data_IF_802831899215
#
_entry.id   IF_802831899215
#
_cell.length_a   1.000
_cell.length_b   1.000
_cell.length_c   1.000
_cell.angle_alpha   90.00
_cell.angle_beta   90.00
_cell.angle_gamma   90.00
#
_symmetry.space_group_name_H-M   'P 1'
#
loop_
_entity.id
_entity.type
_entity.pdbx_description
1 polymer ?
#
# COMPACT_ATOMS: atom_id res chain seq x y z
N UNK A 1 -41.10 -17.03 -70.82
CA UNK A 1 -39.49 -16.38 -71.02
C UNK A 1 -39.21 -15.30 -70.02
N UNK A 2 -39.12 -16.17 -68.57
CA UNK A 2 -39.26 -15.55 -67.10
C UNK A 2 -37.83 -15.12 -67.08
N UNK A 3 -37.40 -13.59 -66.71
CA UNK A 3 -36.15 -13.45 -66.04
C UNK A 3 -36.30 -13.61 -65.02
N UNK A 4 -35.98 -14.15 -63.86
CA UNK A 4 -35.46 -14.57 -62.25
C UNK A 4 -34.77 -13.09 -61.57
N UNK A 5 -34.80 -12.01 -61.41
CA UNK A 5 -34.13 -11.28 -61.05
C UNK A 5 -33.61 -11.79 -59.10
N UNK A 6 -32.01 -11.86 -59.20
CA UNK A 6 -31.41 -12.43 -57.90
C UNK A 6 -31.11 -10.90 -57.36
N UNK A 7 -32.24 -11.23 -56.02
CA UNK A 7 -31.53 -10.04 -55.02
C UNK A 7 -30.33 -10.44 -54.74
N UNK A 8 -29.65 -9.55 -54.11
CA UNK A 8 -28.30 -9.53 -52.98
C UNK A 8 -28.75 -8.84 -51.87
N UNK A 9 -29.07 -9.77 -51.22
CA UNK A 9 -29.38 -8.85 -49.93
C UNK A 9 -27.74 -9.21 -49.08
N UNK A 10 -26.85 -7.61 -49.07
CA UNK A 10 -25.84 -7.28 -48.45
C UNK A 10 -26.21 -7.58 -46.99
N UNK A 11 -25.84 -8.19 -46.02
CA UNK A 11 -25.80 -8.41 -44.64
C UNK A 11 -24.64 -7.29 -44.28
N UNK A 12 -24.50 -5.97 -43.68
CA UNK A 12 -24.28 -5.30 -43.01
C UNK A 12 -23.35 -5.91 -41.44
N UNK A 13 -22.46 -6.54 -41.30
CA UNK A 13 -21.99 -6.92 -40.41
C UNK A 13 -21.35 -5.69 -39.30
N UNK A 14 -22.38 -5.42 -38.48
CA UNK A 14 -21.79 -4.01 -37.88
C UNK A 14 -20.96 -4.71 -36.45
N UNK A 15 -20.08 -4.51 -36.53
CA UNK A 15 -18.96 -5.10 -35.25
C UNK A 15 -19.37 -3.76 -33.98
N UNK A 16 -19.87 -4.48 -33.36
CA UNK A 16 -19.89 -3.66 -32.22
C UNK A 16 -18.29 -4.36 -31.84
N UNK A 17 -17.52 -3.30 -31.88
CA UNK A 17 -16.50 -2.51 -30.49
C UNK A 17 -17.11 -2.18 -29.32
N UNK A 18 -17.38 -3.64 -28.67
CA UNK A 18 -17.62 -3.33 -27.47
C UNK A 18 -16.08 -2.83 -27.10
N UNK A 19 -16.59 -1.65 -26.80
CA UNK A 19 -15.69 -0.19 -26.13
C UNK A 19 -15.77 -1.15 -24.74
N UNK A 20 -14.33 -1.67 -24.06
CA UNK A 20 -14.32 -2.40 -22.54
C UNK A 20 -14.07 -1.09 -21.70
N UNK A 21 -14.95 -0.29 -21.16
CA UNK A 21 -15.17 0.67 -20.27
C UNK A 21 -13.90 0.29 -19.21
N UNK A 22 -12.54 0.92 -19.47
CA UNK A 22 -11.44 0.61 -18.67
C UNK A 22 -11.49 0.97 -17.01
N UNK A 23 -12.47 -0.15 -16.10
CA UNK A 23 -12.47 0.82 -14.80
C UNK A 23 -11.16 -0.11 -14.39
N UNK A 24 -11.12 1.27 -13.01
CA UNK A 24 -9.80 1.65 -12.48
C UNK A 24 -10.19 0.65 -11.25
N UNK A 25 -9.03 -0.13 -10.65
CA UNK A 25 -8.89 -0.31 -9.03
C UNK A 25 -8.24 0.32 -8.32
N UNK A 26 -8.87 0.42 -6.81
CA UNK A 26 -9.26 -0.73 -6.58
C UNK A 26 -11.07 -0.34 -6.66
N UNK A 27 -11.55 0.44 -8.04
CA UNK A 27 -12.98 1.09 -8.20
C UNK A 27 -13.50 0.01 -8.73
N UNK A 28 -12.86 -1.54 -9.48
CA UNK A 28 -13.51 -2.34 -9.83
C UNK A 28 -13.41 -3.17 -8.70
N UNK A 29 -12.98 -3.33 -7.79
CA UNK A 29 -12.90 -4.49 -6.61
C UNK A 29 -13.71 -5.05 -6.05
N UNK A 30 -15.30 -4.09 -5.97
CA UNK A 30 -15.84 -4.07 -4.82
C UNK A 30 -16.47 -5.57 -5.11
N UNK A 31 -16.93 -6.14 -5.58
CA UNK A 31 -17.12 -7.17 -6.05
C UNK A 31 -16.29 -8.16 -5.64
N UNK A 32 -15.23 -8.82 -5.57
CA UNK A 32 -13.83 -9.66 -5.14
C UNK A 32 -13.85 -9.12 -3.95
N UNK A 33 -14.28 -7.78 -2.72
CA UNK A 33 -13.43 -7.77 -1.78
C UNK A 33 -14.39 -7.34 -1.06
N UNK A 34 -15.68 -6.60 -1.45
CA UNK A 34 -16.86 -6.21 -0.35
C UNK A 34 -16.41 -4.78 -0.03
N UNK A 35 -15.46 -4.32 -0.47
CA UNK A 35 -14.77 -3.20 0.32
C UNK A 35 -16.01 -1.96 -0.12
N UNK A 36 -16.87 -1.74 0.42
CA UNK A 36 -18.14 -0.69 0.31
C UNK A 36 -17.70 0.51 -0.20
N UNK A 37 -16.36 1.31 0.26
CA UNK A 37 -16.11 2.92 0.27
C UNK A 37 -15.63 2.62 -1.56
N UNK A 38 -15.12 1.71 -2.13
CA UNK A 38 -15.05 1.62 -3.71
C UNK A 38 -15.94 1.62 -4.39
N UNK A 39 -17.09 0.89 -4.09
CA UNK A 39 -18.29 1.01 -4.66
C UNK A 39 -18.95 2.91 -4.56
N UNK A 40 -18.56 3.77 -3.67
CA UNK A 40 -18.33 4.94 -3.05
C UNK A 40 -17.66 5.90 -4.38
N UNK A 41 -16.50 5.55 -4.42
CA UNK A 41 -15.54 6.31 -5.58
C UNK A 41 -15.84 5.79 -6.54
N UNK A 42 -16.48 4.24 -7.21
CA UNK A 42 -17.04 4.46 -8.96
C UNK A 42 -17.93 5.09 -9.01
N UNK A 43 -19.27 5.15 -8.30
CA UNK A 43 -20.07 6.31 -7.95
C UNK A 43 -19.96 7.61 -8.21
N UNK A 44 -18.91 7.94 -7.99
CA UNK A 44 -18.19 9.16 -8.37
C UNK A 44 -17.16 9.55 -9.40
N UNK A 45 -17.01 8.71 -9.77
CA UNK A 45 -16.43 8.89 -11.49
C UNK A 45 -17.65 8.59 -12.20
N UNK A 46 -17.93 7.77 -12.08
CA UNK A 46 -19.70 7.89 -13.19
C UNK A 46 -20.47 8.95 -12.91
N UNK A 47 -20.11 9.71 -12.20
CA UNK A 47 -21.10 10.71 -12.21
C UNK A 47 -22.22 10.72 -11.41
N UNK A 48 -22.74 9.42 -10.44
CA UNK A 48 -24.03 9.36 -9.76
C UNK A 48 -24.05 9.92 -8.85
N UNK A 49 -23.49 10.19 -7.52
CA UNK A 49 -23.16 11.39 -6.73
C UNK A 49 -21.68 12.21 -6.80
N UNK A 50 -21.76 13.41 -5.80
CA UNK A 50 -21.16 14.49 -6.34
C UNK A 50 -19.97 13.76 -5.53
N UNK A 51 -18.35 14.37 -5.70
CA UNK A 51 -17.67 13.66 -5.02
C UNK A 51 -16.21 14.43 -6.06
N UNK A 52 -14.69 14.49 -5.60
CA UNK A 52 -13.65 14.15 -6.05
C UNK A 52 -13.54 13.51 -6.90
N UNK A 53 -13.12 13.88 -8.38
CA UNK A 53 -12.51 12.28 -9.50
C UNK A 53 -10.82 12.25 -8.53
N UNK A 54 -10.74 10.96 -8.81
CA UNK A 54 -9.31 10.41 -8.88
C UNK A 54 -8.36 10.88 -9.85
N UNK A 55 -7.13 10.97 -9.53
CA UNK A 55 -5.85 11.90 -10.65
C UNK A 55 -6.10 10.20 -11.63
N UNK A 56 -5.72 10.65 -12.95
CA UNK A 56 -5.84 9.93 -14.05
C UNK A 56 -4.93 8.26 -13.39
N UNK A 57 -3.61 8.38 -13.04
CA UNK A 57 -2.88 6.94 -12.75
C UNK A 57 -3.68 6.41 -11.67
N UNK A 58 -4.83 6.91 -11.07
CA UNK A 58 -5.68 6.05 -9.60
C UNK A 58 -6.51 5.21 -10.50
N UNK A 59 -6.90 5.19 -11.81
CA UNK A 59 -7.83 4.23 -12.50
C UNK A 59 -7.51 2.92 -13.41
N UNK A 60 -6.35 2.09 -12.61
CA UNK A 60 -6.33 0.91 -13.01
C UNK A 60 -6.97 -0.07 -12.57
N UNK A 61 -7.36 -0.67 -12.96
CA UNK A 61 -8.54 -2.05 -13.01
C UNK A 61 -8.11 -3.04 -11.84
N UNK A 62 -8.38 -4.24 -11.27
CA UNK A 62 -8.48 -5.30 -10.73
C UNK A 62 -6.93 -6.20 -11.50
N UNK A 63 -7.22 -6.19 -12.60
CA UNK A 63 -6.60 -7.42 -13.45
C UNK A 63 -5.14 -6.51 -13.80
N UNK A 64 -5.05 -5.04 -13.75
CA UNK A 64 -3.89 -4.14 -14.11
C UNK A 64 -3.05 -3.89 -12.90
N UNK A 65 -3.45 -4.12 -11.71
CA UNK A 65 -2.86 -3.82 -10.49
C UNK A 65 -2.43 -5.33 -10.42
N UNK A 66 -1.42 -5.57 -10.69
CA UNK A 66 -0.38 -6.52 -10.66
C UNK A 66 1.02 -6.66 -10.29
N UNK A 67 1.57 -7.81 -9.50
CA UNK A 67 2.82 -8.16 -9.71
C UNK A 67 4.04 -8.05 -10.76
N UNK A 68 5.07 -7.77 -10.56
CA UNK A 68 5.95 -7.57 -11.81
C UNK A 68 7.14 -8.00 -11.98
N UNK A 69 7.48 -9.04 -10.62
CA UNK A 69 8.62 -9.66 -10.63
C UNK A 69 8.32 -11.26 -10.44
N UNK A 70 7.29 -11.76 -10.86
CA UNK A 70 7.06 -13.19 -10.80
C UNK A 70 8.02 -13.98 -11.83
N UNK A 71 8.43 -13.54 -12.77
CA UNK A 71 9.65 -14.28 -13.50
C UNK A 71 10.92 -13.88 -13.14
N UNK A 72 11.24 -13.10 -12.23
CA UNK A 72 12.63 -12.80 -11.86
C UNK A 72 12.14 -12.89 -9.82
N UNK A 73 11.88 -14.37 -9.74
CA UNK A 73 11.55 -14.59 -8.28
C UNK A 73 12.73 -14.43 -7.42
N UNK A 74 13.58 -14.98 -8.27
CA UNK A 74 15.15 -15.36 -7.93
C UNK A 74 16.28 -14.13 -7.57
N UNK A 75 15.58 -13.11 -8.40
CA UNK A 75 16.59 -11.35 -8.10
C UNK A 75 16.52 -11.04 -6.69
N UNK A 76 17.90 -10.89 -6.31
CA UNK A 76 18.02 -10.39 -5.24
C UNK A 76 18.57 -8.66 -5.61
N UNK A 77 18.90 -8.08 -4.12
CA UNK A 77 18.72 -6.81 -4.35
C UNK A 77 20.42 -6.13 -4.51
N UNK A 78 20.53 -5.30 -5.80
CA UNK A 78 21.58 -5.39 -6.17
C UNK A 78 22.51 -4.42 -5.38
N UNK A 79 24.16 -4.68 -5.54
CA UNK A 79 24.80 -3.64 -4.64
C UNK A 79 24.70 -2.67 -5.16
N UNK A 80 24.52 -1.13 -4.07
CA UNK A 80 24.34 -0.26 -4.85
C UNK A 80 25.01 0.50 -5.62
N UNK A 81 24.77 1.17 -7.24
CA UNK A 81 25.27 1.64 -8.24
C UNK A 81 25.88 3.43 -7.38
N UNK A 82 27.55 3.22 -7.61
CA UNK A 82 27.98 4.21 -6.82
C UNK A 82 27.35 5.78 -7.86
N UNK A 83 27.66 5.93 -8.93
CA UNK A 83 26.75 6.97 -9.70
C UNK A 83 25.55 7.36 -9.84
N UNK A 84 24.61 6.13 -9.70
CA UNK A 84 23.11 6.34 -9.39
C UNK A 84 22.45 6.57 -7.72
N UNK A 85 23.85 5.98 -7.04
CA UNK A 85 23.61 6.67 -5.21
C UNK A 85 23.86 8.23 -5.26
N UNK A 86 25.43 8.04 -6.03
CA UNK A 86 25.78 10.06 -5.75
C UNK A 86 24.45 11.29 -6.42
N UNK A 87 24.00 10.47 -7.37
CA UNK A 87 22.83 11.21 -8.53
C UNK A 87 21.45 11.59 -6.75
N UNK A 88 21.00 10.37 -6.50
CA UNK A 88 19.90 10.27 -5.67
C UNK A 88 20.20 10.69 -4.07
N UNK A 89 21.90 10.97 -3.72
CA UNK A 89 22.14 11.88 -2.46
C UNK A 89 21.96 12.93 -2.84
N UNK A 90 22.62 13.48 -3.78
CA UNK A 90 22.60 14.86 -4.40
C UNK A 90 21.35 15.45 -4.59
N UNK A 91 19.51 14.60 -4.64
CA UNK A 91 18.75 15.31 -4.76
C UNK A 91 18.07 15.66 -2.78
N UNK A 92 19.14 15.32 -1.62
CA UNK A 92 18.77 15.64 -0.21
C UNK A 92 19.23 16.71 -0.17
N UNK A 93 20.49 17.44 -0.85
CA UNK A 93 20.93 18.90 -0.76
C UNK A 93 21.57 18.80 0.76
N UNK A 94 21.39 19.71 1.58
CA UNK A 94 21.82 20.15 2.72
C UNK A 94 21.78 18.68 4.03
N UNK A 95 20.43 18.14 3.39
CA UNK A 95 19.84 17.54 4.44
C UNK A 95 20.07 16.07 4.23
N UNK A 96 21.08 15.33 3.65
CA UNK A 96 21.56 13.93 3.69
C UNK A 96 21.67 13.43 4.94
N UNK A 97 22.62 13.77 5.76
CA UNK A 97 22.36 13.09 7.29
C UNK A 97 21.36 12.88 7.34
N UNK A 98 20.48 13.52 7.58
CA UNK A 98 18.63 13.59 8.24
C UNK A 98 17.88 12.43 7.10
N UNK A 99 18.64 11.69 6.37
CA UNK A 99 17.97 10.56 5.56
C UNK A 99 18.65 9.30 5.50
N UNK A 100 17.55 8.19 5.43
CA UNK A 100 18.05 7.25 5.16
C UNK A 100 17.27 6.64 4.18
N UNK A 101 18.16 6.59 2.62
CA UNK A 101 17.03 6.62 1.36
C UNK A 101 17.36 5.16 0.75
N UNK A 102 16.40 4.54 -0.07
CA UNK A 102 16.84 2.97 -1.38
C UNK A 102 16.50 3.86 -2.12
N UNK A 103 16.59 3.36 -3.23
CA UNK A 103 15.80 3.44 -4.87
C UNK A 103 16.13 2.63 -5.53
N UNK A 104 15.44 1.34 -5.93
CA UNK A 104 15.51 0.72 -7.23
C UNK A 104 14.66 0.80 -8.13
N UNK A 105 15.55 0.80 -8.74
CA UNK A 105 15.20 1.53 -10.54
C UNK A 105 14.99 -0.06 -11.59
N UNK A 106 13.98 -0.02 -11.64
CA UNK A 106 13.32 -1.64 -12.73
C UNK A 106 12.86 -1.13 -13.48
N UNK A 107 12.83 -0.09 -14.54
CA UNK A 107 12.67 0.52 -15.29
C UNK A 107 13.14 -0.53 -16.81
N UNK A 108 14.07 -0.93 -16.71
CA UNK A 108 14.80 -2.08 -17.04
C UNK A 108 15.21 -3.50 -16.09
N UNK A 109 14.28 -4.36 -15.85
CA UNK A 109 14.39 -5.68 -15.19
C UNK A 109 15.49 -6.28 -15.27
N UNK A 110 16.10 -6.58 -16.73
CA UNK A 110 17.52 -6.97 -16.98
C UNK A 110 18.82 -6.45 -16.63
N UNK A 111 18.58 -5.49 -16.11
CA UNK A 111 19.58 -4.04 -15.77
C UNK A 111 19.36 -3.63 -14.30
N UNK A 112 18.58 -4.02 -13.37
CA UNK A 112 18.34 -3.23 -12.29
C UNK A 112 19.19 -2.33 -11.74
N UNK A 113 19.05 -0.82 -11.30
CA UNK A 113 20.02 -0.15 -11.08
C UNK A 113 19.55 0.24 -9.45
N UNK A 114 20.87 0.72 -8.43
CA UNK A 114 19.92 0.50 -7.19
C UNK A 114 20.89 1.31 -6.40
N UNK A 115 20.52 2.29 -5.58
CA UNK A 115 21.13 3.11 -4.75
C UNK A 115 20.77 3.37 -3.79
N UNK A 116 21.46 3.45 -2.40
CA UNK A 116 20.96 3.49 -1.29
C UNK A 116 22.21 4.49 -0.42
N UNK A 117 21.53 5.58 0.14
CA UNK A 117 22.15 6.62 1.08
C UNK A 117 21.87 5.58 2.79
N UNK A 118 22.69 5.59 3.63
CA UNK A 118 22.28 5.42 5.37
C UNK A 118 20.89 4.61 5.06
N UNK A 119 21.17 3.06 4.11
CA UNK A 119 19.98 2.21 4.15
C UNK A 119 19.80 1.54 5.34
N UNK A 120 20.31 1.29 6.30
CA UNK A 120 20.74 0.61 7.79
C UNK A 120 20.00 1.53 8.56
N UNK A 121 20.24 2.93 8.75
CA UNK A 121 19.65 3.71 9.38
C UNK A 121 17.95 3.42 10.35
N UNK A 122 18.06 3.39 11.03
CA UNK A 122 16.64 2.89 11.90
C UNK A 122 16.34 3.73 13.21
N UNK A 123 15.00 4.10 12.25
CA UNK A 123 14.18 5.10 13.01
C UNK A 123 12.49 4.18 13.35
N UNK A 124 11.52 4.67 14.02
CA UNK A 124 10.36 4.27 14.20
C UNK A 124 9.18 4.76 12.96
N UNK A 125 9.33 3.84 12.21
CA UNK A 125 8.40 4.01 10.55
C UNK A 125 6.70 4.33 11.15
N UNK A 126 6.82 5.03 12.41
CA UNK A 126 5.19 5.20 12.36
C UNK A 126 4.02 3.95 11.39
N UNK A 127 3.39 4.83 11.08
CA UNK A 127 2.11 3.63 10.07
C UNK A 127 2.68 3.27 9.17
N UNK A 128 3.82 3.24 8.29
CA UNK A 128 4.55 1.85 7.58
C UNK A 128 4.51 0.86 8.31
N UNK A 129 4.71 0.68 9.50
CA UNK A 129 4.69 -0.40 10.39
C UNK A 129 3.29 -1.54 9.99
N UNK A 130 2.12 -0.81 9.76
CA UNK A 130 1.05 -1.64 8.90
C UNK A 130 0.52 -2.02 8.33
N UNK A 131 2.28 -2.43 7.43
CA UNK A 131 2.43 -3.48 6.14
C UNK A 131 2.75 -4.85 7.24
N UNK A 132 3.55 -4.41 8.17
CA UNK A 132 3.78 -5.87 9.22
C UNK A 132 2.17 -6.26 9.56
N UNK A 133 1.19 -5.66 9.94
CA UNK A 133 0.55 -6.21 10.63
C UNK A 133 -0.33 -6.63 9.66
N UNK A 134 -0.65 -6.36 8.35
CA UNK A 134 -1.08 -6.99 7.13
C UNK A 134 -0.11 -7.95 6.51
N UNK A 135 0.92 -8.60 6.82
CA UNK A 135 1.63 -9.27 6.72
C UNK A 135 1.26 -10.21 7.47
N UNK A 136 0.78 -10.01 8.87
CA UNK A 136 1.18 -11.06 9.96
C UNK A 136 -0.53 -11.62 9.66
N UNK A 137 -1.57 -10.76 9.35
CA UNK A 137 -2.78 -11.69 8.98
C UNK A 137 -2.57 -12.21 8.06
N UNK A 138 -2.25 -12.09 6.95
CA UNK A 138 -2.02 -12.90 5.82
C UNK A 138 -0.89 -14.11 5.61
N UNK A 139 -0.54 -14.12 6.31
CA UNK A 139 0.40 -15.16 6.76
C UNK A 139 -0.34 -15.84 8.08
N UNK A 140 -1.41 -16.04 8.66
CA UNK A 140 -2.38 -16.63 9.47
C UNK A 140 -2.82 -17.23 8.37
N UNK A 141 -3.76 -16.55 8.03
CA UNK A 141 -4.30 -16.79 6.73
C UNK A 141 -3.87 -18.08 6.09
N UNK A 142 -2.43 -17.73 5.84
CA UNK A 142 -2.00 -19.11 4.72
C UNK A 142 -1.46 -20.06 5.33
N UNK A 143 -0.73 -20.20 6.98
CA UNK A 143 -1.11 -21.22 7.82
C UNK A 143 -2.31 -21.90 8.08
N UNK A 144 -3.59 -20.92 8.34
CA UNK A 144 -4.23 -21.92 8.24
C UNK A 144 -5.13 -22.69 6.92
N UNK A 145 -5.01 -22.15 6.04
CA UNK A 145 -5.67 -22.42 4.87
C UNK A 145 -4.04 -22.38 3.33
N UNK A 146 -3.20 -23.62 3.64
CA UNK A 146 -2.31 -23.39 2.78
C UNK A 146 -2.46 -22.93 1.58
N UNK A 147 -3.79 -24.40 1.24
CA UNK A 147 -3.53 -24.28 -0.42
C UNK A 147 -4.82 -24.57 -1.35
N UNK A 148 -5.63 -23.76 -0.10
CA UNK A 148 -7.77 -23.15 -0.58
C UNK A 148 -7.41 -21.39 -0.44
N UNK A 149 -6.63 -21.26 -1.77
CA UNK A 149 -7.25 -19.00 -1.36
C UNK A 149 -8.62 -18.71 -1.83
N UNK A 150 -9.48 -19.78 -1.91
CA UNK A 150 -10.75 -19.23 -2.21
C UNK A 150 -11.48 -19.13 -0.52
N UNK A 151 -10.64 -20.37 0.04
CA UNK A 151 -11.35 -19.97 1.63
C UNK A 151 -10.67 -18.80 2.30
N UNK A 152 -9.41 -18.69 2.00
CA UNK A 152 -8.70 -17.27 2.43
C UNK A 152 -9.82 -16.01 1.94
N UNK A 153 -10.32 -15.98 0.52
CA UNK A 153 -10.85 -14.89 0.45
C UNK A 153 -12.57 -14.53 1.00
N UNK A 154 -12.91 -16.04 0.88
CA UNK A 154 -14.09 -16.34 1.86
C UNK A 154 -14.25 -15.59 3.34
N UNK A 155 -13.06 -15.99 3.82
CA UNK A 155 -12.80 -15.61 5.26
C UNK A 155 -12.47 -13.88 5.42
N UNK A 156 -12.00 -13.44 4.77
CA UNK A 156 -11.47 -11.87 4.43
C UNK A 156 -12.64 -11.30 4.00
N UNK A 157 -13.49 -11.62 3.31
CA UNK A 157 -15.23 -10.72 2.62
C UNK A 157 -15.68 -11.82 3.89
N UNK A 158 -16.27 -12.42 3.83
CA UNK A 158 -17.56 -12.73 4.74
C UNK A 158 -17.67 -12.61 6.38
N UNK A 159 -16.18 -12.65 6.87
CA UNK A 159 -16.01 -12.30 8.46
C UNK A 159 -16.26 -10.77 8.79
N UNK A 160 -17.28 -10.51 9.35
CA UNK A 160 -17.62 -9.27 9.80
C UNK A 160 -16.82 -9.20 11.50
N UNK A 161 -16.37 -7.91 11.39
CA UNK A 161 -15.31 -7.52 12.48
C UNK A 161 -16.02 -6.74 13.09
N UNK A 162 -16.34 -7.21 14.40
CA UNK A 162 -17.02 -5.94 15.57
C UNK A 162 -15.96 -5.02 16.48
N UNK A 163 -15.77 -3.41 16.02
CA UNK A 163 -15.25 -2.72 17.17
C UNK A 163 -15.10 -2.89 18.13
N UNK A 164 -14.33 -3.03 18.72
CA UNK A 164 -14.45 -3.24 20.34
C UNK A 164 -13.33 -2.12 21.12
N UNK A 165 -13.20 -2.01 22.31
CA UNK A 165 -12.14 -1.50 23.23
C UNK A 165 -10.83 -1.30 22.16
N UNK A 166 -10.39 -2.13 21.49
CA UNK A 166 -8.96 -2.07 20.94
C UNK A 166 -8.96 -0.97 20.11
N UNK A 167 -10.26 -0.48 19.25
CA UNK A 167 -10.13 0.73 18.49
C UNK A 167 -10.17 1.89 19.45
N UNK A 168 -10.27 2.37 20.29
CA UNK A 168 -10.10 3.38 21.38
C UNK A 168 -8.54 4.36 21.20
N UNK A 169 -8.87 5.48 20.90
CA UNK A 169 -8.33 6.57 21.15
C UNK A 169 -7.32 6.96 19.76
N UNK A 170 -8.11 6.99 18.61
CA UNK A 170 -7.67 7.36 17.30
C UNK A 170 -8.24 8.17 17.25
N UNK A 171 -7.69 9.15 16.18
CA UNK A 171 -7.98 10.67 15.46
C UNK A 171 -8.25 10.50 14.09
N UNK A 172 -8.05 9.35 13.41
CA UNK A 172 -7.85 8.88 11.71
C UNK A 172 -9.41 8.81 11.67
N UNK A 173 -9.83 9.38 10.45
CA UNK A 173 -11.15 9.35 10.48
C UNK A 173 -11.44 8.35 9.32
N UNK A 174 -11.77 6.95 9.20
CA UNK A 174 -12.68 5.83 8.00
C UNK A 174 -13.71 6.01 7.53
N UNK A 175 -13.59 6.25 6.58
CA UNK A 175 -15.15 5.89 5.06
C UNK A 175 -15.73 5.05 5.25
N UNK A 176 -16.78 4.92 5.55
CA UNK A 176 -17.58 4.36 5.77
C UNK A 176 -18.94 4.51 4.57
N UNK A 177 -19.15 3.84 3.47
CA UNK A 177 -20.28 3.82 2.30
C UNK A 177 -21.82 2.98 3.04
N UNK A 178 -22.57 3.67 2.77
CA UNK A 178 -23.91 3.54 2.71
C UNK A 178 -24.21 2.83 1.41
N UNK A 179 -24.60 1.93 1.15
CA UNK A 179 -24.65 1.50 -0.70
C UNK A 179 -26.05 2.08 -0.75
N UNK A 180 -26.94 1.37 -0.12
CA UNK A 180 -28.50 1.74 -0.27
C UNK A 180 -28.69 3.35 -0.71
N UNK A 181 -28.37 3.84 0.88
CA UNK A 181 -28.60 5.68 0.80
C UNK A 181 -27.57 6.37 -0.14
N UNK A 182 -26.35 5.87 -0.53
CA UNK A 182 -25.29 6.06 -1.43
C UNK A 182 -24.09 7.52 -0.66
N UNK A 183 -24.81 6.74 0.68
CA UNK A 183 -24.13 7.98 1.51
C UNK A 183 -22.52 7.70 1.76
N UNK A 184 -21.36 8.30 1.91
CA UNK A 184 -20.16 8.65 2.49
C UNK A 184 -20.30 8.89 3.73
N UNK A 185 -20.00 8.53 4.82
CA UNK A 185 -19.87 8.62 6.55
C UNK A 185 -18.18 9.06 6.41
N UNK A 186 -17.97 10.31 7.37
CA UNK A 186 -16.17 10.16 7.25
C UNK A 186 -16.52 10.71 8.65
N UNK A 187 -15.98 9.79 9.97
CA UNK A 187 -15.47 9.73 11.21
C UNK A 187 -14.52 8.49 11.88
N UNK A 188 -14.11 9.10 13.24
CA UNK A 188 -13.34 8.11 13.72
C UNK A 188 -14.31 6.93 14.07
N UNK A 189 -13.56 5.64 14.25
CA UNK A 189 -13.92 4.42 14.11
C UNK A 189 -14.59 3.97 16.47
N UNK A 190 -15.38 3.68 16.00
CA UNK A 190 -16.36 3.87 17.56
C UNK A 190 -16.69 2.39 18.25
N UNK A 191 -16.83 1.84 19.10
CA UNK A 191 -17.60 0.78 19.49
C UNK A 191 -18.87 0.23 18.59
N UNK A 192 -19.21 -0.91 17.66
CA UNK A 192 -19.84 -1.59 17.72
C UNK A 192 -19.92 -1.23 15.99
N UNK A 193 -18.62 -0.70 15.66
CA UNK A 193 -18.70 -0.61 14.41
C UNK A 193 -18.05 -1.52 13.66
N UNK A 194 -19.26 -1.84 12.56
CA UNK A 194 -18.71 -3.04 11.67
C UNK A 194 -17.98 -3.14 9.99
N UNK A 195 -17.27 -3.81 9.87
CA UNK A 195 -16.69 -4.08 8.59
C UNK A 195 -16.31 -5.91 8.38
N UNK A 196 -16.36 -5.81 6.84
CA UNK A 196 -15.18 -6.85 6.53
C UNK A 196 -13.94 -7.05 7.02
N UNK A 197 -13.13 -8.03 7.10
CA UNK A 197 -12.03 -7.87 7.15
C UNK A 197 -10.83 -6.94 6.51
N UNK A 198 -11.50 -7.32 4.75
CA UNK A 198 -10.92 -6.58 3.97
C UNK A 198 -11.33 -5.23 3.93
N UNK A 199 -12.80 -4.27 4.83
CA UNK A 199 -12.64 -3.12 5.40
C UNK A 199 -11.69 -3.01 5.94
N UNK A 200 -11.32 -3.16 6.97
CA UNK A 200 -10.44 -3.00 8.03
C UNK A 200 -9.09 -3.08 7.22
N UNK A 201 -8.81 -4.18 6.53
CA UNK A 201 -7.67 -3.62 5.77
C UNK A 201 -7.31 -2.44 4.84
N UNK A 202 -8.20 -2.36 4.47
CA UNK A 202 -8.65 -1.13 3.30
C UNK A 202 -8.42 0.22 5.07
N UNK A 203 -9.01 0.20 5.52
CA UNK A 203 -9.15 1.69 6.52
C UNK A 203 -7.35 0.97 7.15
N UNK A 204 -6.90 0.13 7.21
CA UNK A 204 -5.10 0.61 7.72
C UNK A 204 -4.46 0.62 6.91
N UNK A 205 -4.71 0.52 5.18
CA UNK A 205 -3.78 1.13 4.65
C UNK A 205 -4.05 2.48 4.04
N UNK A 206 -5.09 2.79 4.03
CA UNK A 206 -5.69 3.71 3.00
C UNK A 206 -5.65 5.00 3.53
N UNK A 207 -6.74 5.13 4.42
CA UNK A 207 -6.65 5.83 5.73
C UNK A 207 -5.52 6.20 6.96
N UNK A 208 -4.75 4.62 6.69
CA UNK A 208 -4.07 4.74 7.97
C UNK A 208 -4.81 4.37 9.42
N UNK A 209 -5.84 4.21 9.65
CA UNK A 209 -6.36 4.08 10.57
C UNK A 209 -5.83 3.45 12.06
N UNK A 210 -5.43 3.84 12.96
CA UNK A 210 -4.58 2.78 14.33
C UNK A 210 -5.75 2.35 14.90
N UNK A 211 -7.19 2.65 14.97
CA UNK A 211 -8.38 1.94 15.43
C UNK A 211 -8.42 0.47 14.30
N UNK A 212 -8.51 0.58 13.17
CA UNK A 212 -8.64 -0.17 11.93
C UNK A 212 -7.38 -1.33 12.46
N UNK A 213 -6.86 -0.87 12.31
CA UNK A 213 -4.93 -1.50 12.64
C UNK A 213 -4.80 -2.15 13.91
N UNK A 214 -5.17 -1.59 14.84
CA UNK A 214 -5.60 -1.93 16.14
C UNK A 214 -6.28 -3.60 16.35
N UNK A 215 -7.57 -3.32 15.37
CA UNK A 215 -8.93 -4.31 15.43
C UNK A 215 -8.34 -5.61 14.33
N UNK A 216 -7.36 -5.12 13.33
CA UNK A 216 -6.92 -5.71 12.31
C UNK A 216 -5.95 -6.88 13.42
N UNK A 217 -5.32 -6.22 14.13
CA UNK A 217 -4.00 -7.21 14.40
C UNK A 217 -4.41 -8.03 15.73
N UNK A 218 -5.98 -7.50 16.91
CA UNK A 218 -6.56 -8.17 17.52
C UNK A 218 -6.66 -10.19 16.24
N UNK A 219 -7.65 -9.51 15.52
CA UNK A 219 -8.69 -10.74 14.61
C UNK A 219 -7.40 -11.37 13.72
N UNK A 220 -6.30 -10.81 13.52
CA UNK A 220 -5.00 -11.81 13.29
C UNK A 220 -4.72 -12.66 13.96
N UNK A 221 -4.62 -11.97 15.52
CA UNK A 221 -4.04 -13.22 16.40
C UNK A 221 -5.07 -14.21 16.88
N UNK A 222 -6.40 -13.70 17.30
CA UNK A 222 -7.52 -14.57 16.78
C UNK A 222 -7.63 -15.89 16.15
N UNK A 223 -7.24 -15.33 14.45
CA UNK A 223 -7.32 -16.11 13.96
C UNK A 223 -5.62 -17.34 13.81
N UNK A 224 -4.80 -17.24 14.37
CA UNK A 224 -3.22 -17.65 14.84
C UNK A 224 -4.21 -18.50 15.79
N UNK A 225 -4.52 -18.05 16.60
CA UNK A 225 -4.85 -19.14 17.64
C UNK A 225 -5.90 -20.06 17.24
N UNK A 226 -7.12 -19.95 17.27
CA UNK A 226 -7.79 -20.96 16.72
C UNK A 226 -8.15 -21.71 15.27
N UNK A 227 -6.88 -21.21 14.75
CA UNK A 227 -6.98 -21.38 13.34
C UNK A 227 -8.09 -21.87 12.27
N UNK A 228 -8.84 -22.89 12.10
CA UNK A 228 -9.79 -23.19 11.47
C UNK A 228 -11.05 -23.03 11.89
N UNK A 229 -11.24 -22.98 13.24
CA UNK A 229 -12.75 -22.61 14.32
C UNK A 229 -12.65 -20.85 14.26
N UNK A 230 -12.00 -20.03 13.41
CA UNK A 230 -11.86 -18.86 13.70
C UNK A 230 -12.81 -18.64 12.13
N UNK A 231 -13.94 -17.73 11.92
CA UNK A 231 -14.28 -16.85 13.01
C UNK A 231 -14.71 -17.42 14.57
N UNK A 232 -14.54 -16.29 15.72
CA UNK A 232 -15.20 -16.68 16.79
C UNK A 232 -16.01 -15.41 17.00
N UNK A 233 -17.28 -15.99 18.44
CA UNK A 233 -17.89 -14.94 18.62
C UNK A 233 -16.91 -13.62 19.32
N UNK A 234 -18.13 -12.59 19.13
CA UNK A 234 -17.50 -11.66 20.17
C UNK A 234 -17.52 -11.44 21.43
N UNK A 235 -17.89 -12.60 21.87
CA UNK A 235 -17.80 -12.65 23.67
C UNK A 235 -16.88 -13.84 23.43
N UNK A 236 -16.55 -14.86 22.96
CA UNK A 236 -15.32 -15.83 22.61
C UNK A 236 -14.04 -14.69 22.51
N UNK A 237 -14.12 -13.67 21.72
CA UNK A 237 -12.77 -12.96 21.73
C UNK A 237 -12.38 -12.19 22.72
N UNK A 238 -13.66 -11.59 23.22
CA UNK A 238 -13.60 -10.67 24.37
C UNK A 238 -13.24 -11.56 25.69
N UNK A 239 -13.33 -12.80 26.07
CA UNK A 239 -13.23 -13.67 27.12
C UNK A 239 -11.94 -14.04 26.53
N UNK A 240 -11.54 -14.75 25.58
CA UNK A 240 -9.82 -14.88 24.85
C UNK A 240 -8.73 -13.64 25.79
N UNK A 241 -9.19 -12.24 25.44
CA UNK A 241 -7.93 -11.32 25.56
C UNK A 241 -7.93 -10.97 27.60
N UNK A 242 -9.34 -11.24 28.02
CA UNK A 242 -9.60 -11.23 29.38
C UNK A 242 -8.92 -12.50 30.18
N UNK A 243 -8.81 -13.41 29.94
CA UNK A 243 -8.69 -14.75 31.04
C UNK A 243 -7.42 -14.95 30.11
N UNK A 244 -6.87 -15.22 29.02
CA UNK A 244 -5.76 -15.85 28.74
C UNK A 244 -4.59 -14.68 29.54
N UNK A 245 -3.12 -15.44 29.68
CA UNK A 245 -2.01 -15.27 30.58
C UNK A 245 -1.77 -14.04 29.87
N UNK A 246 -0.91 -12.69 30.05
CA UNK A 246 -0.60 -11.72 29.69
C UNK A 246 0.87 -12.23 28.77
N UNK A 247 1.53 -13.18 29.76
CA UNK A 247 3.12 -13.58 28.77
C UNK A 247 2.26 -14.65 27.57
N UNK A 248 1.52 -15.02 27.33
CA UNK A 248 0.63 -16.33 26.59
C UNK A 248 0.14 -15.04 25.75
N UNK A 249 -0.33 -13.81 25.55
CA UNK A 249 -1.03 -12.91 24.69
C UNK A 249 0.18 -12.14 23.93
N UNK A 250 1.36 -12.34 24.92
CA UNK A 250 3.01 -11.17 23.95
C UNK A 250 2.98 -12.61 23.58
N UNK A 251 3.74 -13.97 23.53
CA UNK A 251 3.91 -14.65 22.66
C UNK A 251 3.25 -15.22 21.71
N UNK A 252 2.04 -15.30 21.50
CA UNK A 252 0.94 -15.21 20.56
C UNK A 252 1.10 -13.69 19.33
N UNK A 253 1.17 -12.69 19.81
CA UNK A 253 1.64 -11.67 19.43
C UNK A 253 3.17 -11.63 18.85
N UNK A 254 3.97 -12.27 19.01
CA UNK A 254 5.41 -12.06 18.66
C UNK A 254 5.11 -13.26 17.66
N UNK A 255 4.55 -14.18 17.68
CA UNK A 255 4.17 -15.45 16.76
C UNK A 255 3.89 -15.08 15.41
N UNK A 256 2.07 -13.83 15.92
CA UNK A 256 1.92 -12.86 14.73
C UNK A 256 2.02 -12.35 13.65
N UNK A 257 3.53 -11.59 14.49
CA UNK A 257 3.93 -9.96 13.96
C UNK A 257 5.20 -10.17 13.51
N UNK A 258 6.31 -10.88 14.56
CA UNK A 258 7.62 -11.36 14.54
C UNK A 258 7.91 -12.49 13.46
N UNK A 259 7.41 -13.44 13.16
CA UNK A 259 7.57 -15.47 13.02
C UNK A 259 7.52 -14.80 11.48
N UNK A 260 6.64 -13.86 11.01
CA UNK A 260 6.23 -14.10 9.54
C UNK A 260 7.15 -13.11 9.04
N UNK A 261 7.75 -11.94 9.59
CA UNK A 261 8.98 -11.44 9.06
C UNK A 261 10.31 -11.73 8.86
N UNK A 262 10.83 -13.07 9.73
CA UNK A 262 11.90 -13.90 9.54
C UNK A 262 11.25 -14.63 8.58
N UNK A 263 10.11 -15.74 8.51
CA UNK A 263 9.96 -16.76 7.51
C UNK A 263 9.65 -16.13 6.38
N UNK A 264 9.95 -14.93 5.74
CA UNK A 264 9.66 -14.27 4.44
C UNK A 264 10.86 -13.56 4.19
N UNK A 265 12.30 -13.96 4.91
CA UNK A 265 13.56 -13.64 4.91
C UNK A 265 13.73 -12.34 5.01
N UNK A 266 13.06 -11.73 5.83
CA UNK A 266 13.08 -10.24 6.20
C UNK A 266 14.00 -10.38 7.53
N UNK A 267 15.23 -9.12 8.00
CA UNK A 267 15.71 -9.02 9.35
C UNK A 267 14.69 -8.56 10.64
N UNK A 268 14.44 -8.90 11.70
CA UNK A 268 13.28 -8.19 12.15
C UNK A 268 14.06 -7.63 12.87
N UNK A 269 15.49 -7.33 13.33
CA UNK A 269 16.24 -6.25 13.92
C UNK A 269 15.84 -4.99 12.85
N UNK A 270 15.60 -5.05 11.69
CA UNK A 270 15.72 -3.78 10.85
C UNK A 270 14.37 -3.74 9.98
N UNK A 271 13.12 -4.14 10.55
CA UNK A 271 11.70 -4.26 10.17
C UNK A 271 10.79 -4.87 11.18
N UNK A 272 9.73 -4.10 12.27
CA UNK A 272 9.32 -4.44 13.36
C UNK A 272 8.18 -3.58 13.85
N UNK A 273 6.91 -4.35 13.55
CA UNK A 273 5.57 -3.76 14.47
C UNK A 273 5.67 -3.89 16.01
N UNK A 274 6.05 -3.66 17.09
CA UNK A 274 6.79 -4.27 18.08
C UNK A 274 5.36 -4.34 19.11
N UNK A 275 4.01 -3.54 18.99
CA UNK A 275 2.80 -3.22 19.53
C UNK A 275 1.73 -2.69 18.78
N UNK A 276 0.76 -2.99 19.49
CA UNK A 276 -0.40 -1.82 18.69
C UNK A 276 -0.31 -0.74 19.05
N UNK A 277 -0.80 -0.29 17.61
CA UNK A 277 -1.30 1.31 17.55
C UNK A 277 -2.47 2.11 18.21
N UNK A 278 -3.32 1.67 19.10
CA UNK A 278 -4.24 2.03 19.95
C UNK A 278 -3.06 2.10 21.23
N UNK A 279 -3.66 3.20 21.89
CA UNK A 279 -3.48 2.75 23.69
C UNK A 279 -4.00 1.83 24.36
N UNK A 280 -5.64 1.54 24.16
CA UNK A 280 -6.15 0.40 24.59
C UNK A 280 -5.64 -1.29 24.29
N UNK A 281 -5.56 -1.42 22.64
CA UNK A 281 -5.20 -2.41 22.50
C UNK A 281 -3.44 -2.79 23.14
N UNK A 282 -2.61 -1.74 23.39
CA UNK A 282 -1.12 -1.70 24.08
C UNK A 282 -1.61 -2.35 25.72
N UNK A 283 -2.48 -2.08 25.96
CA UNK A 283 -3.48 -1.79 26.93
C UNK A 283 -3.13 -3.97 27.81
N UNK A 284 -3.78 -3.84 26.62
CA UNK A 284 -4.61 -5.67 26.57
C UNK A 284 -3.13 -6.49 26.04
N UNK A 285 -2.84 -6.36 25.32
CA UNK A 285 -1.58 -6.88 24.76
C UNK A 285 -0.08 -6.17 24.93
N UNK A 286 0.86 -6.81 25.79
CA UNK A 286 2.17 -6.21 25.51
C UNK A 286 2.57 -6.91 24.96
N UNK A 287 3.10 -5.79 24.15
CA UNK A 287 3.99 -6.58 22.39
C UNK A 287 5.30 -6.69 22.42
N UNK A 288 6.14 -6.55 21.85
CA UNK A 288 7.61 -7.35 21.71
C UNK A 288 8.72 -5.99 21.78
N UNK A 289 8.24 -4.56 22.41
CA UNK A 289 8.78 -3.49 22.21
C UNK A 289 8.22 -2.36 21.40
N UNK A 290 9.71 -1.63 20.89
CA UNK A 290 9.68 -0.48 20.03
C UNK A 290 9.42 -1.15 18.34
N UNK A 291 8.55 -0.11 17.54
CA UNK A 291 8.44 -0.19 16.48
C UNK A 291 9.47 0.37 15.93
N UNK A 292 10.22 0.40 14.57
CA UNK A 292 11.28 0.11 13.88
C UNK A 292 11.24 0.11 12.46
N UNK A 293 11.98 0.48 11.63
CA UNK A 293 12.14 0.30 10.88
C UNK A 293 13.30 0.49 9.40
N UNK A 294 14.18 0.31 8.37
CA UNK A 294 15.33 0.77 7.85
C UNK A 294 15.02 1.07 6.24
N UNK A 295 15.19 1.80 5.35
CA UNK A 295 15.00 2.13 4.12
C UNK A 295 15.18 0.81 3.18
N UNK A 296 16.27 0.18 3.91
CA UNK A 296 16.99 -1.21 2.99
C UNK A 296 15.77 -2.32 2.93
N UNK A 297 15.09 -2.24 4.63
CA UNK A 297 14.70 -3.65 4.62
C UNK A 297 13.23 -3.32 4.25
N UNK A 298 13.06 -2.54 4.32
CA UNK A 298 11.35 -1.89 3.15
C UNK A 298 11.83 -1.61 1.98
N UNK A 299 12.68 -1.63 1.65
CA UNK A 299 13.07 -1.69 0.10
C UNK A 299 13.22 -3.33 -0.04
N UNK A 300 13.66 -4.37 0.32
CA UNK A 300 13.27 -5.93 0.32
C UNK A 300 12.19 -6.45 0.15
N UNK A 301 11.44 -5.47 1.53
CA UNK A 301 9.98 -6.10 1.81
C UNK A 301 9.23 -5.71 0.43
N UNK A 302 9.51 -5.02 0.08
CA UNK A 302 8.82 -4.32 -1.74
C UNK A 302 9.24 -4.99 -2.58
N UNK A 303 10.58 -5.74 -2.47
CA UNK A 303 10.93 -6.11 -3.50
C UNK A 303 10.50 -7.82 -3.20
N UNK A 304 10.51 -8.63 -2.29
CA UNK A 304 9.52 -9.91 -1.96
C UNK A 304 8.25 -9.78 -2.42
N UNK A 305 7.85 -8.57 -1.95
CA UNK A 305 6.07 -8.81 -2.36
C UNK A 305 5.85 -8.61 -3.88
N UNK A 306 7.07 -7.96 -4.87
CA UNK A 306 6.69 -7.65 -6.35
C UNK A 306 6.96 -9.12 -7.10
N UNK A 307 7.83 -10.07 -6.09
CA UNK A 307 8.50 -11.44 -6.60
C UNK A 307 7.08 -12.36 -6.21
N UNK A 308 6.10 -11.95 -5.55
CA UNK A 308 5.10 -13.11 -5.42
C UNK A 308 5.52 -13.92 -3.81
N UNK A 309 6.85 -13.50 -3.30
CA UNK A 309 7.35 -14.14 -2.17
C UNK A 309 7.31 -13.76 -0.69
N UNK A 310 6.58 -12.74 -0.51
CA UNK A 310 5.59 -12.22 0.64
C UNK A 310 4.38 -13.18 0.98
N UNK A 311 4.63 -13.86 2.35
CA UNK A 311 3.93 -15.00 2.20
C UNK A 311 3.57 -15.95 1.01
N UNK A 312 2.80 -15.90 0.07
CA UNK A 312 2.61 -16.10 -1.04
C UNK A 312 2.09 -15.17 -2.39
N UNK A 313 2.44 -16.04 -3.29
CA UNK A 313 1.83 -14.91 -4.39
C UNK A 313 0.25 -14.07 -4.37
N UNK A 314 -0.67 -15.19 -4.24
CA UNK A 314 -1.70 -14.16 -4.04
C UNK A 314 -1.96 -13.16 -2.69
N UNK A 315 -1.42 -13.40 -1.26
CA UNK A 315 -0.84 -12.42 -0.08
C UNK A 315 -0.13 -11.30 -0.99
N UNK A 316 0.77 -11.16 -1.42
CA UNK A 316 1.71 -10.20 -1.88
C UNK A 316 0.63 -9.39 -2.69
N UNK A 317 0.62 -9.95 -3.91
CA UNK A 317 -0.61 -8.71 -4.62
C UNK A 317 -1.97 -8.90 -4.08
N UNK A 318 -2.27 -9.30 -3.34
CA UNK A 318 -3.51 -8.24 -2.21
C UNK A 318 -2.96 -7.40 -1.61
N UNK A 319 -1.84 -7.45 -1.03
CA UNK A 319 -0.80 -5.91 -0.51
C UNK A 319 -0.57 -5.67 -1.30
N UNK A 320 -0.47 -5.41 -2.30
CA UNK A 320 -0.03 -4.39 -3.76
C UNK A 320 -0.98 -3.71 -3.83
N UNK A 321 -2.18 -4.14 -4.14
CA UNK A 321 -3.70 -3.62 -4.45
C UNK A 321 -3.66 -2.69 -2.87
N UNK A 322 -4.05 -3.26 -1.64
CA UNK A 322 -3.89 -2.44 -0.56
C UNK A 322 -3.19 -1.12 -0.97
N UNK A 323 -2.06 -1.48 -1.33
CA UNK A 323 -1.02 0.22 -1.30
C UNK A 323 -1.72 0.84 -2.23
N UNK A 324 -2.12 0.53 -3.57
CA UNK A 324 -2.79 1.48 -4.17
C UNK A 324 -4.09 2.13 -4.03
N UNK A 325 -3.12 3.88 -4.50
CA UNK A 325 -3.64 4.99 -3.73
C UNK A 325 -4.93 5.65 -4.86
N UNK A 326 -6.07 5.06 -4.79
CA UNK A 326 -7.25 5.41 -5.26
C UNK A 326 -8.37 6.47 -4.46
N UNK A 327 -8.06 6.21 -3.08
CA UNK A 327 -8.35 7.52 -2.27
C UNK A 327 -7.85 8.53 -2.05
N UNK A 328 -6.63 8.83 -1.24
CA UNK A 328 -6.43 9.94 -1.03
C UNK A 328 -4.68 10.11 -1.10
N UNK A 329 -4.15 10.61 -2.61
CA UNK A 329 -2.77 10.34 -2.62
C UNK A 329 -2.25 11.39 -1.98
N UNK A 330 -1.53 11.19 -0.55
CA UNK A 330 -0.71 12.26 0.36
C UNK A 330 1.18 12.59 -0.18
N UNK A 331 1.36 12.92 0.33
CA UNK A 331 2.79 13.31 0.74
C UNK A 331 3.81 13.05 -0.65
N UNK A 332 4.44 12.14 -0.68
CA UNK A 332 5.55 11.28 -1.36
C UNK A 332 4.33 11.35 -3.13
N UNK A 333 3.44 10.15 -2.54
CA UNK A 333 2.36 10.21 -3.80
C UNK A 333 1.36 10.94 -4.11
N UNK A 334 1.43 12.51 -3.35
CA UNK A 334 0.48 13.69 -3.82
C UNK A 334 1.89 14.50 -4.72
N UNK A 335 2.88 13.94 -4.64
CA UNK A 335 3.78 15.02 -5.87
C UNK A 335 3.17 14.91 -7.55
N UNK A 336 2.86 16.31 -7.94
CA UNK A 336 1.97 16.32 -8.79
C UNK A 336 3.07 16.00 -10.23
N UNK A 337 3.82 15.33 -10.05
CA UNK A 337 4.63 14.71 -11.21
C UNK A 337 4.33 13.21 -11.45
N UNK A 338 3.26 12.78 -10.09
CA UNK A 338 2.88 11.37 -10.24
C UNK A 338 1.42 11.19 -10.39
N UNK A 339 1.27 12.20 -11.02
CA UNK A 339 -0.55 12.24 -11.30
C UNK A 339 -0.89 11.36 -12.30
N UNK A 340 -0.26 10.89 -13.61
CA UNK A 340 -0.69 9.89 -14.24
C UNK A 340 -0.02 8.62 -13.86
N UNK A 341 1.14 8.84 -12.88
CA UNK A 341 1.27 6.92 -12.78
C UNK A 341 0.43 6.77 -11.64
N UNK A 342 0.93 5.26 -11.92
CA UNK A 342 0.16 4.22 -10.52
C UNK A 342 1.21 4.24 -9.83
N UNK A 343 0.76 4.45 -8.48
CA UNK A 343 1.17 4.56 -7.23
C UNK A 343 0.35 4.19 -6.08
N UNK A 344 1.63 3.04 -5.08
CA UNK A 344 1.44 2.13 -4.56
C UNK A 344 2.07 2.65 -2.91
N UNK A 345 1.37 2.54 -2.21
CA UNK A 345 2.38 3.98 -1.24
C UNK A 345 1.66 3.77 0.21
N UNK A 346 2.94 3.60 0.92
CA UNK A 346 1.95 3.65 2.89
C UNK A 346 3.32 5.04 3.23
N UNK A 347 2.66 5.28 3.81
CA UNK A 347 3.42 6.18 4.74
C UNK A 347 3.29 5.92 6.53
N UNK A 348 3.85 6.81 7.02
CA UNK A 348 4.14 7.11 8.54
C UNK A 348 4.75 7.94 8.85
N UNK A 349 4.55 9.28 10.02
CA UNK A 349 4.94 10.16 10.98
C UNK A 349 4.78 9.95 11.69
N UNK A 350 5.58 10.48 12.46
CA UNK A 350 6.15 10.90 14.16
C UNK A 350 6.38 12.37 14.55
N UNK A 351 5.84 13.40 15.16
CA UNK A 351 6.84 14.19 15.76
C UNK A 351 6.50 14.99 16.82
N UNK A 352 7.40 15.30 17.41
CA UNK A 352 7.35 15.78 18.74
C UNK A 352 7.78 17.16 19.00
N UNK A 353 7.12 18.17 19.83
CA UNK A 353 7.67 19.39 19.65
C UNK A 353 8.04 19.88 21.57
N UNK A 354 8.71 20.73 21.46
CA UNK A 354 9.43 21.80 22.65
C UNK A 354 8.75 23.23 22.67
N UNK A 355 8.80 23.65 23.35
CA UNK A 355 8.65 25.49 22.96
C UNK A 355 9.69 26.18 22.59
N UNK A 356 9.97 26.41 22.10
CA UNK A 356 11.36 27.24 21.03
C UNK A 356 10.77 28.54 20.44
N UNK A 357 11.39 29.82 21.11
CA UNK A 357 11.29 31.43 20.94
C UNK A 357 11.41 31.25 18.89
N UNK A 358 10.41 31.75 18.66
CA UNK A 358 10.80 32.15 16.84
C UNK A 358 10.10 31.04 16.24
N UNK A 359 9.33 29.85 17.01
CA UNK A 359 9.02 28.03 16.14
C UNK A 359 7.60 27.83 16.70
N UNK A 360 6.88 28.05 15.95
CA UNK A 360 5.19 27.54 16.11
C UNK A 360 5.27 25.73 15.62
N UNK A 361 5.03 25.13 16.57
CA UNK A 361 4.83 23.20 16.06
C UNK A 361 3.74 23.36 15.73
N UNK A 362 3.73 22.68 14.53
CA UNK A 362 2.78 22.00 13.72
C UNK A 362 2.91 20.85 12.82
N UNK A 363 1.50 20.51 12.77
CA UNK A 363 1.46 18.96 11.91
C UNK A 363 2.65 18.93 11.08
N UNK A 364 3.58 17.65 11.19
CA UNK A 364 4.86 17.39 9.82
C UNK A 364 5.98 18.04 10.33
N UNK A 365 5.88 19.39 11.62
CA UNK A 365 6.92 20.31 11.44
C UNK A 365 7.46 20.06 13.13
N UNK A 366 8.03 19.10 13.57
CA UNK A 366 8.43 19.26 14.98
C UNK A 366 10.07 19.69 14.84
N UNK A 367 10.18 20.31 16.22
CA UNK A 367 11.51 20.44 16.81
C UNK A 367 12.68 19.91 17.27
N UNK A 368 11.68 18.28 18.00
CA UNK A 368 12.62 17.71 19.09
C UNK A 368 12.69 16.20 17.70
N UNK A 369 11.29 15.93 17.41
CA UNK A 369 11.31 14.77 16.41
C UNK A 369 10.31 15.10 15.43
N UNK A 370 10.61 14.71 14.28
CA UNK A 370 10.45 14.81 12.87
C UNK A 370 9.80 13.64 12.18
N UNK A 371 9.63 12.72 12.48
CA UNK A 371 9.81 11.36 11.49
C UNK A 371 8.73 11.42 10.53
N UNK A 372 9.62 10.99 9.13
CA UNK A 372 8.70 10.81 8.17
C UNK A 372 9.12 9.67 7.59
N UNK A 373 8.34 8.94 7.30
CA UNK A 373 8.32 7.23 6.45
C UNK A 373 7.44 7.54 5.10
N UNK A 374 8.06 6.82 3.79
CA UNK A 374 7.13 6.64 2.48
C UNK A 374 8.13 5.35 2.10
N UNK A 375 7.31 4.16 1.75
CA UNK A 375 7.39 2.97 1.02
C UNK A 375 6.54 3.49 0.02
N UNK A 376 6.76 3.77 -1.71
CA UNK A 376 6.43 4.01 -2.93
C UNK A 376 6.60 2.83 -3.89
N UNK A 377 6.04 2.35 -4.69
CA UNK A 377 6.30 1.06 -5.75
C UNK A 377 5.77 2.60 -7.02
N UNK A 378 6.24 3.15 -8.09
CA UNK A 378 5.40 4.17 -8.88
C UNK A 378 5.85 3.20 -10.50
N UNK A 379 4.98 2.58 -11.41
CA UNK A 379 4.43 2.74 -12.68
C UNK A 379 3.94 3.66 -13.30
N UNK A 380 4.97 4.03 -14.35
CA UNK A 380 4.63 5.01 -15.06
C UNK A 380 4.33 4.87 -16.80
N UNK A 381 3.74 5.51 -17.27
CA UNK A 381 2.57 5.96 -17.23
C UNK A 381 1.96 4.73 -16.76
N UNK A 382 0.45 4.86 -15.82
CA UNK A 382 -0.43 3.58 -15.02
C UNK A 382 -0.92 3.19 -15.91
N UNK A 383 -0.31 1.73 -16.13
CA UNK A 383 -0.84 0.53 -17.36
C UNK A 383 -0.18 0.05 -18.51
N UNK A 384 1.12 1.60 -18.40
CA UNK A 384 2.12 1.03 -19.51
C UNK A 384 3.40 1.01 -18.95
N UNK A 385 3.56 0.94 -18.02
CA UNK A 385 4.84 0.32 -17.10
C UNK A 385 6.12 1.05 -17.68
N UNK A 386 6.22 1.87 -18.51
CA UNK A 386 7.44 2.57 -19.35
C UNK A 386 8.71 2.54 -18.35
N UNK A 387 8.65 3.20 -16.96
CA UNK A 387 9.04 3.87 -15.77
C UNK A 387 8.32 2.45 -14.62
N UNK A 388 9.03 1.85 -14.30
CA UNK A 388 8.99 0.98 -13.34
C UNK A 388 9.63 1.02 -11.62
N UNK A 389 9.71 1.76 -10.64
CA UNK A 389 10.74 1.93 -9.56
C UNK A 389 10.24 1.59 -8.24
N UNK A 390 11.02 1.56 -7.57
CA UNK A 390 10.73 1.60 -5.84
C UNK A 390 11.55 2.38 -5.16
N UNK A 391 10.68 3.21 -4.46
CA UNK A 391 11.78 4.12 -3.13
C UNK A 391 11.11 4.25 -1.62
N UNK A 392 11.79 4.52 -0.79
CA UNK A 392 11.57 3.80 0.57
C UNK A 392 12.54 4.83 0.99
N UNK A 393 11.91 5.89 1.83
CA UNK A 393 12.53 7.14 2.26
C UNK A 393 12.30 6.96 3.93
N UNK A 394 12.58 7.46 4.81
CA UNK A 394 13.46 7.46 6.36
C UNK A 394 14.13 9.15 6.75
N UNK A 395 13.34 10.03 7.12
CA UNK A 395 13.49 11.27 7.51
C UNK A 395 13.64 11.83 9.13
N UNK A 396 14.55 12.40 9.45
CA UNK A 396 14.10 13.82 10.52
C UNK A 396 14.38 14.55 10.84
N UNK A 397 14.08 15.43 9.55
CA UNK A 397 14.07 16.72 9.46
C UNK A 397 13.35 17.85 9.95
N UNK A 398 14.36 18.39 11.20
CA UNK A 398 13.53 19.16 12.28
C UNK A 398 13.36 20.45 11.66
N UNK A 399 12.23 20.93 11.97
CA UNK A 399 11.68 22.14 11.93
C UNK A 399 10.84 22.54 10.22
N UNK A 400 11.02 21.46 9.61
CA UNK A 400 10.63 21.46 7.87
C UNK A 400 9.69 20.46 7.94
N UNK A 401 8.31 20.75 6.90
CA UNK A 401 7.28 20.91 6.73
C UNK A 401 7.46 19.12 5.89
N UNK A 402 7.55 18.00 6.72
CA UNK A 402 8.34 17.16 6.52
C UNK A 402 7.57 16.31 5.51
N UNK A 403 6.03 16.84 5.61
CA UNK A 403 4.77 16.09 4.54
C UNK A 403 5.19 16.82 2.98
N UNK A 404 5.61 17.80 3.10
CA UNK A 404 6.25 18.66 1.99
C UNK A 404 6.98 18.22 1.25
N UNK A 405 8.43 17.98 1.97
CA UNK A 405 9.57 17.65 1.90
C UNK A 405 9.30 16.25 1.20
N UNK A 406 8.34 15.42 1.67
CA UNK A 406 8.48 14.15 1.01
C UNK A 406 7.75 13.88 -0.09
N UNK A 407 6.80 15.09 -0.59
CA UNK A 407 6.52 15.38 -2.07
C UNK A 407 7.31 16.02 -3.06
N UNK A 408 7.84 16.58 -2.34
CA UNK A 408 8.92 17.80 -3.24
C UNK A 408 10.02 16.34 -3.81
N UNK A 409 10.43 15.64 -3.10
CA UNK A 409 11.32 13.94 -2.90
C UNK A 409 10.92 13.27 -4.03
N UNK A 410 9.01 13.15 -3.98
CA UNK A 410 8.47 12.18 -5.09
C UNK A 410 8.97 12.84 -6.29
N UNK A 411 9.01 13.91 -6.51
CA UNK A 411 8.90 14.86 -7.88
C UNK A 411 10.23 14.68 -8.34
N UNK A 412 11.42 15.12 -7.27
CA UNK A 412 12.76 15.06 -7.55
C UNK A 412 13.39 13.71 -8.06
N UNK A 413 12.97 12.24 -7.59
CA UNK A 413 13.21 11.05 -7.97
C UNK A 413 12.53 10.39 -9.13
N UNK A 414 11.42 10.56 -9.14
CA UNK A 414 10.65 10.66 -10.62
C UNK A 414 11.33 11.33 -11.51
N UNK A 415 11.64 12.65 -11.44
CA UNK A 415 12.07 13.29 -12.84
C UNK A 415 13.77 12.68 -12.93
N UNK A 416 14.74 12.34 -11.90
CA UNK A 416 15.80 11.61 -12.41
C UNK A 416 15.09 10.46 -13.09
N UNK A 417 14.53 9.52 -12.51
CA UNK A 417 14.19 8.05 -13.55
C UNK A 417 13.91 8.24 -14.79
N UNK A 418 13.49 9.41 -14.86
CA UNK A 418 12.82 9.66 -16.44
C UNK A 418 13.87 10.50 -17.64
N UNK A 419 14.52 10.96 -16.99
CA UNK A 419 16.14 11.56 -17.31
C UNK A 419 17.13 10.23 -17.33
N UNK A 420 16.96 9.49 -16.30
CA UNK A 420 17.77 8.05 -17.21
C UNK A 420 17.12 7.08 -18.26
N UNK A 421 16.02 7.55 -18.60
CA UNK A 421 14.89 6.56 -19.08
C UNK A 421 14.49 7.32 -20.23
N UNK A 422 14.95 8.18 -21.16
CA UNK A 422 14.39 9.20 -22.32
C UNK A 422 13.52 8.21 -23.55
N UNK A 423 12.32 9.21 -23.44
CA UNK A 423 11.56 8.29 -24.50
C UNK A 423 12.68 8.82 -26.22
N UNK A 424 12.70 7.59 -26.24
CA UNK A 424 13.52 7.08 -27.71
C UNK A 424 12.66 8.05 -28.82
N UNK A 425 12.55 9.17 -29.15
CA UNK A 425 12.03 9.71 -30.41
C UNK A 425 11.42 8.42 -31.66
N UNK A 426 10.50 8.27 -32.08
CA UNK A 426 10.00 7.69 -33.00
C UNK A 426 10.81 7.45 -34.23
N UNK A 427 11.72 6.28 -34.27
CA UNK A 427 12.34 6.53 -35.77
C UNK A 427 11.60 7.39 -37.22
N UNK A 428 12.09 8.41 -37.18
CA UNK A 428 11.27 8.85 -38.35
C UNK A 428 11.51 7.94 -39.56
N UNK A 429 10.46 7.17 -39.88
CA UNK A 429 10.79 6.41 -41.50
C UNK A 429 10.66 7.08 -42.28
N UNK A 430 11.92 7.53 -42.30
CA UNK A 430 12.36 8.75 -43.62
C UNK A 430 12.38 8.07 -45.09
N UNK A 431 10.50 7.46 -45.22
CA UNK A 431 10.71 6.49 -47.18
C UNK A 431 10.40 7.80 -47.67
N UNK A 432 11.73 8.25 -48.42
CA UNK A 432 11.53 9.30 -49.44
C UNK A 432 11.60 8.36 -50.77
N UNK A 433 10.62 7.84 -51.15
CA UNK A 433 10.21 7.50 -52.23
C UNK A 433 10.53 8.63 -53.49
N UNK A 434 11.55 8.87 -54.20
CA UNK A 434 11.71 9.19 -55.42
C UNK A 434 10.90 9.06 -56.19
N UNK A 435 10.73 10.12 -56.83
CA UNK A 435 9.51 9.81 -58.01
C UNK A 435 10.79 9.39 -59.20
N UNK A 436 10.42 8.30 -60.42
CA UNK A 436 10.89 8.09 -61.46
C UNK A 436 9.99 9.28 -62.09
#
# INVERSE_FOLDING_TARGET
MNNIGRSRVAALLVSLCATSVVQAYPIDGYEDTGIRRIEGVRMVEEGIIPGSKQPPGAMLSTQQVDLRLLDHRDMDLPEPDPAFTKQVVGLLGGHASQYGIAVLDLSDVENPRYAEHRGDYRQNVGSVGKLVAALGLFQALADTWPDDIEKRREILKSTVVTADEFCHWDHHKIKIFDIDNKKLTRRTMKDGDQGSLWEYLDWTLSVSSNSAASMLMRDAMLLRHYGKDYPVSDAEAQRFFKETPSKERTALFQATFFEPITRNGLNIENLRQGSFLTREGKNKVNGGGNSYGTARELMLFVLRMEQGRLVDEFSSRQIKRLMYMTERRIRYASSPALKDAAVYFKSGSLYSCKEEEGFECGAYRGNVRNYMNSVAIVEYPAGDNRLFYVSTLISNVLRKNSAVDHQSMGTRIHRLIEKEHPLTAPETTDARVKPE
#
